data_IF_707624063513
#
_entry.id   IF_707624063513
#
_cell.length_a   1.000
_cell.length_b   1.000
_cell.length_c   1.000
_cell.angle_alpha   90.00
_cell.angle_beta   90.00
_cell.angle_gamma   90.00
#
_symmetry.space_group_name_H-M   'P 1'
#
loop_
_entity.id
_entity.type
_entity.pdbx_description
1 polymer ?
#
# COMPACT_ATOMS: atom_id res chain seq x y z
N UNK A 1 7.16 17.29 -11.07
CA UNK A 1 6.10 17.38 -9.87
C UNK A 1 5.98 15.83 -9.48
N UNK A 2 5.63 14.85 -10.19
CA UNK A 2 5.00 13.51 -9.69
C UNK A 2 5.86 12.90 -9.42
N UNK A 3 7.63 12.83 -9.21
CA UNK A 3 8.46 12.11 -7.97
C UNK A 3 8.64 13.10 -7.43
N UNK A 4 8.32 14.49 -7.05
CA UNK A 4 8.26 14.85 -5.36
C UNK A 4 7.22 14.34 -4.70
N UNK A 5 6.10 14.01 -4.80
CA UNK A 5 4.84 13.32 -4.38
C UNK A 5 5.03 12.00 -3.94
N UNK A 6 6.03 10.80 -5.07
CA UNK A 6 6.75 9.79 -4.48
C UNK A 6 7.14 9.73 -3.70
N UNK A 7 8.24 10.90 -3.50
CA UNK A 7 9.61 10.67 -2.41
C UNK A 7 8.93 11.67 -1.38
N UNK A 8 7.57 11.95 -1.14
CA UNK A 8 6.94 12.93 0.05
C UNK A 8 6.27 11.68 0.47
N UNK A 9 5.94 10.78 0.07
CA UNK A 9 4.96 9.44 0.69
C UNK A 9 5.65 8.31 0.93
N UNK A 10 6.85 8.18 0.12
CA UNK A 10 7.72 7.53 0.70
C UNK A 10 8.39 7.40 2.40
N UNK A 11 8.46 8.98 2.78
CA UNK A 11 9.05 9.80 3.81
C UNK A 11 8.07 9.31 5.52
N UNK A 12 6.86 9.43 4.37
CA UNK A 12 5.81 9.22 5.13
C UNK A 12 5.07 7.85 5.58
N UNK A 13 5.62 7.23 4.89
CA UNK A 13 5.50 5.53 5.50
C UNK A 13 6.81 5.26 6.52
N UNK A 14 8.01 5.31 6.25
CA UNK A 14 8.87 5.42 7.03
C UNK A 14 9.27 6.25 8.22
N UNK A 15 8.22 7.04 8.75
CA UNK A 15 8.31 7.62 9.41
C UNK A 15 7.01 6.84 10.80
N UNK A 16 6.42 6.07 10.51
CA UNK A 16 5.42 5.92 11.30
C UNK A 16 5.81 4.67 12.54
N UNK A 17 5.80 4.82 13.84
CA UNK A 17 6.26 3.77 14.95
C UNK A 17 5.06 2.75 15.26
N UNK A 18 3.87 3.03 14.34
CA UNK A 18 3.02 1.61 14.44
C UNK A 18 3.26 0.75 13.23
N UNK A 19 3.36 -0.35 13.24
CA UNK A 19 3.13 -1.23 11.68
C UNK A 19 1.82 -1.51 11.48
N UNK A 20 0.89 -1.19 11.98
CA UNK A 20 -0.49 -1.13 11.10
C UNK A 20 -0.95 0.08 10.55
N UNK A 21 -0.46 1.44 10.86
CA UNK A 21 -0.37 2.42 10.65
C UNK A 21 0.20 2.36 8.64
N UNK A 22 1.64 1.85 9.11
CA UNK A 22 2.32 1.70 8.01
C UNK A 22 1.62 0.75 6.61
N UNK A 23 1.11 0.01 7.30
CA UNK A 23 0.34 -1.26 5.98
C UNK A 23 -1.03 -0.23 5.38
N UNK A 24 -1.95 -0.28 6.52
CA UNK A 24 -3.01 1.02 6.11
C UNK A 24 -2.05 2.52 4.87
N UNK A 25 -0.79 2.64 5.19
CA UNK A 25 -0.41 4.11 4.61
C UNK A 25 0.11 3.40 2.83
N UNK A 26 0.14 2.03 2.58
CA UNK A 26 0.85 1.28 1.61
C UNK A 26 -0.42 0.88 1.16
N UNK A 27 -1.94 0.77 1.63
CA UNK A 27 -2.78 0.34 0.88
C UNK A 27 -3.47 1.74 0.11
N UNK A 28 -3.19 3.01 1.03
CA UNK A 28 -3.84 4.03 -0.07
C UNK A 28 -2.90 4.58 -0.78
N UNK A 29 -1.61 4.37 -0.95
CA UNK A 29 -0.87 4.33 -1.74
C UNK A 29 -1.10 3.34 -3.53
N UNK A 30 -0.90 2.39 -3.07
CA UNK A 30 -1.54 1.46 -4.34
C UNK A 30 -2.90 1.77 -4.58
N UNK A 31 -3.67 2.05 -3.99
CA UNK A 31 -5.05 2.53 -4.10
C UNK A 31 -4.66 3.64 -5.20
N UNK A 32 -4.59 4.88 -4.68
CA UNK A 32 -3.96 5.95 -5.15
C UNK A 32 -3.45 6.10 -7.28
N UNK A 33 -2.28 4.44 -7.03
CA UNK A 33 -1.42 4.67 -8.30
C UNK A 33 -2.89 3.33 -9.30
N UNK A 34 -3.48 3.00 -8.57
CA UNK A 34 -4.34 2.09 -9.59
C UNK A 34 -5.77 2.91 -10.10
N UNK A 35 -5.90 4.45 -9.28
CA UNK A 35 -6.43 5.47 -9.83
C UNK A 35 -6.11 6.41 -10.65
N UNK A 36 -5.65 6.75 -11.11
CA UNK A 36 -4.69 6.77 -11.75
C UNK A 36 -4.54 6.22 -12.82
N UNK A 37 -4.30 5.39 -13.31
CA UNK A 37 -3.95 4.19 -14.50
C UNK A 37 -5.44 4.37 -14.43
N UNK A 38 -6.09 3.74 -13.87
CA UNK A 38 -7.99 3.51 -14.56
C UNK A 38 -8.66 5.14 -14.93
N UNK A 39 -8.60 5.99 -14.61
CA UNK A 39 -8.72 8.05 -14.94
C UNK A 39 -7.83 7.76 -16.44
N UNK A 40 -6.63 7.89 -16.47
CA UNK A 40 -5.71 7.50 -17.59
C UNK A 40 -6.26 6.59 -18.72
N UNK A 41 -6.65 5.80 -18.39
CA UNK A 41 -7.18 4.38 -19.16
C UNK A 41 -8.67 5.07 -19.71
N UNK A 42 -9.60 5.44 -19.19
CA UNK A 42 -10.85 6.05 -19.70
C UNK A 42 -10.59 7.11 -20.45
N UNK A 43 -9.51 7.80 -19.98
CA UNK A 43 -9.21 9.18 -20.88
C UNK A 43 -8.82 8.65 -22.60
N UNK A 44 -8.29 7.36 -22.95
CA UNK A 44 -7.27 6.84 -24.00
C UNK A 44 -8.63 5.73 -24.32
N UNK A 45 -9.40 5.77 -24.06
CA UNK A 45 -10.20 4.25 -24.36
C UNK A 45 -9.66 3.07 -24.21
N UNK A 46 -8.69 3.22 -23.29
CA UNK A 46 -7.52 1.40 -23.40
C UNK A 46 -8.13 0.66 -22.53
N UNK A 47 -8.53 -0.74 -22.79
CA UNK A 47 -9.10 -1.42 -22.21
C UNK A 47 -8.09 -1.54 -21.68
N UNK A 48 -6.81 -1.96 -22.04
CA UNK A 48 -5.51 -3.12 -21.26
C UNK A 48 -5.85 -2.18 -19.79
N UNK A 49 -5.64 -0.93 -19.66
CA UNK A 49 -5.25 -0.03 -18.57
C UNK A 49 -6.35 -0.69 -17.28
N UNK A 50 -7.47 -0.66 -18.20
CA UNK A 50 -8.04 -0.79 -16.93
C UNK A 50 -8.51 -2.72 -16.62
N UNK A 51 -8.19 -3.40 -16.98
CA UNK A 51 -7.49 -4.88 -17.02
C UNK A 51 -6.26 -4.80 -16.13
N UNK A 52 -5.67 -3.62 -16.38
CA UNK A 52 -4.38 -3.93 -15.28
C UNK A 52 -4.88 -3.68 -13.61
N UNK A 53 -5.76 -2.66 -14.05
CA UNK A 53 -6.49 -1.44 -12.78
C UNK A 53 -7.14 -2.88 -11.95
N UNK A 54 -7.29 -3.89 -12.62
CA UNK A 54 -8.18 -4.93 -11.93
C UNK A 54 -7.00 -6.05 -11.26
N UNK A 55 -6.16 -6.08 -12.26
CA UNK A 55 -4.71 -7.14 -11.12
C UNK A 55 -4.01 -6.66 -10.17
N UNK A 56 -4.16 -5.12 -10.06
CA UNK A 56 -3.02 -4.61 -9.12
C UNK A 56 -4.12 -4.40 -8.00
N UNK A 57 -5.08 -4.12 -7.85
CA UNK A 57 -6.40 -4.56 -6.68
C UNK A 57 -6.55 -5.65 -6.17
N UNK A 58 -6.61 -6.76 -7.11
CA UNK A 58 -6.61 -8.33 -6.84
C UNK A 58 -4.96 -8.52 -5.82
N UNK A 59 -3.96 -8.21 -6.67
CA UNK A 59 -2.61 -8.43 -6.06
C UNK A 59 -2.35 -7.43 -4.44
N UNK A 60 -3.09 -6.26 -4.73
CA UNK A 60 -3.45 -5.61 -3.10
C UNK A 60 -3.56 -6.19 -1.76
N UNK A 61 -5.10 -6.77 -2.40
CA UNK A 61 -5.96 -7.29 -1.83
C UNK A 61 -5.24 -8.69 -0.88
N UNK A 62 -4.04 -9.58 -2.06
CA UNK A 62 -3.57 -10.39 -1.36
C UNK A 62 -2.41 -10.05 -0.56
N UNK A 63 -1.68 -8.83 -0.90
CA UNK A 63 -0.25 -8.84 0.02
C UNK A 63 -1.01 -8.09 1.43
N UNK A 64 -2.55 -7.44 1.92
CA UNK A 64 -3.13 -7.06 3.34
C UNK A 64 -2.88 -8.23 4.01
N UNK A 65 -3.63 -9.35 3.35
CA UNK A 65 -3.95 -10.56 3.80
C UNK A 65 -2.29 -11.08 4.72
N UNK A 66 -1.53 -11.07 3.95
CA UNK A 66 -0.18 -11.61 4.05
C UNK A 66 0.39 -10.77 5.45
N UNK A 67 0.36 -9.23 4.65
CA UNK A 67 1.00 -8.43 5.93
C UNK A 67 0.33 -8.58 7.34
N UNK A 68 -1.29 -8.92 7.30
CA UNK A 68 -2.30 -8.93 8.47
C UNK A 68 -1.55 -10.16 9.05
N UNK A 69 -1.37 -11.09 7.92
CA UNK A 69 -1.00 -12.43 8.84
C UNK A 69 0.05 -12.81 9.76
N UNK A 70 1.35 -11.93 8.99
CA UNK A 70 2.78 -11.41 10.19
C UNK A 70 2.46 -10.94 10.79
N UNK A 71 1.63 -10.06 10.64
CA UNK A 71 1.21 -8.56 11.84
C UNK A 71 0.74 -9.63 13.08
N UNK A 72 0.07 -10.80 13.14
CA UNK A 72 -1.03 -11.22 13.96
C UNK A 72 0.41 -12.45 14.42
N UNK A 73 0.62 -12.91 13.68
CA UNK A 73 2.21 -13.92 14.49
C UNK A 73 2.86 -13.31 15.32
N UNK A 74 3.22 -12.35 15.03
CA UNK A 74 4.59 -11.45 14.92
C UNK A 74 3.75 -11.35 16.73
N UNK A 75 2.90 -10.33 16.60
CA UNK A 75 2.35 -9.96 17.82
C UNK A 75 1.64 -10.95 19.14
N UNK A 76 1.83 -12.49 18.53
CA UNK A 76 1.53 -13.54 19.62
C UNK A 76 2.66 -14.03 19.95
N UNK A 77 3.99 -13.61 19.60
CA UNK A 77 5.22 -13.78 19.78
C UNK A 77 6.15 -12.81 20.45
N UNK A 78 6.10 -11.05 20.72
CA UNK A 78 6.41 -10.43 21.45
C UNK A 78 5.63 -9.43 22.66
N UNK A 79 4.03 -10.01 22.57
CA UNK A 79 2.89 -9.17 22.97
C UNK A 79 2.68 -7.72 23.03
N UNK A 80 3.40 -7.22 21.98
CA UNK A 80 3.62 -5.86 22.22
C UNK A 80 3.90 -5.27 20.47
N UNK A 81 2.89 -4.90 19.95
CA UNK A 81 3.31 -3.98 18.58
C UNK A 81 4.37 -2.67 18.28
N UNK A 82 5.03 -2.13 19.62
CA UNK A 82 5.99 -1.67 19.64
C UNK A 82 7.15 -1.92 18.60
N UNK A 83 7.57 -1.36 17.83
CA UNK A 83 9.18 -1.79 17.46
C UNK A 83 10.12 -0.39 18.21
N UNK A 84 10.12 -1.41 19.62
CA UNK A 84 11.23 -0.69 20.43
C UNK A 84 12.46 -0.79 19.79
N UNK A 85 13.42 -0.26 19.23
CA UNK A 85 14.79 -0.21 18.98
C UNK A 85 15.51 0.56 20.19
N UNK A 86 16.01 -0.84 20.92
CA UNK A 86 17.29 -0.01 21.65
C UNK A 86 18.49 -0.27 20.81
#
# INVERSE_FOLDING_TARGET
MTYTIFYRYTRFVLNRKNIILMLISIEIMLLAITFLILVSSVMFDDILGQTYAIYIISIAGAESAIGLGILVAFYRLRGSVAIDSK
#
